data_IF_912644984040
#
_entry.id   IF_912644984040
#
_cell.length_a   1.000
_cell.length_b   1.000
_cell.length_c   1.000
_cell.angle_alpha   90.00
_cell.angle_beta   90.00
_cell.angle_gamma   90.00
#
_symmetry.space_group_name_H-M   'P 1'
#
loop_
_entity.id
_entity.type
_entity.pdbx_description
1 polymer ?
#
# COMPACT_ATOMS: atom_id res chain seq x y z
N UNK A 1 -2.50 -34.78 -18.30
CA UNK A 1 -3.13 -33.09 -18.11
C UNK A 1 -2.87 -31.92 -17.20
N UNK A 2 -3.14 -32.90 -15.66
CA UNK A 2 -4.05 -31.81 -14.43
C UNK A 2 -2.62 -31.25 -13.61
N UNK A 3 -1.48 -31.91 -13.91
CA UNK A 3 -0.12 -31.52 -13.43
C UNK A 3 0.04 -30.13 -13.87
N UNK A 4 0.28 -30.40 -15.58
CA UNK A 4 1.15 -28.83 -16.15
C UNK A 4 -0.36 -27.14 -15.58
N UNK A 5 -1.24 -27.86 -15.64
CA UNK A 5 -2.40 -27.05 -15.34
C UNK A 5 -1.42 -25.95 -13.85
N UNK A 6 -1.88 -27.21 -12.96
CA UNK A 6 -1.09 -27.17 -11.51
C UNK A 6 0.04 -26.25 -11.48
N UNK A 7 0.99 -26.07 -12.08
CA UNK A 7 2.17 -25.26 -12.45
C UNK A 7 1.83 -24.37 -13.55
N UNK A 8 1.35 -23.87 -13.87
CA UNK A 8 1.01 -23.05 -14.90
C UNK A 8 0.10 -21.69 -13.61
N UNK A 9 -0.90 -22.44 -13.18
CA UNK A 9 -1.11 -21.58 -11.84
C UNK A 9 -0.62 -20.95 -10.54
N UNK A 10 0.50 -22.24 -10.50
CA UNK A 10 1.34 -21.65 -9.11
C UNK A 10 2.51 -20.69 -9.48
N UNK A 11 2.83 -20.56 -11.15
CA UNK A 11 3.33 -19.49 -11.44
C UNK A 11 2.97 -18.17 -11.88
N UNK A 12 1.95 -18.36 -11.97
CA UNK A 12 1.15 -17.12 -12.44
C UNK A 12 0.80 -16.73 -11.02
N UNK A 13 0.32 -17.57 -9.66
CA UNK A 13 0.46 -16.40 -8.38
C UNK A 13 1.45 -16.07 -7.68
N UNK A 14 2.99 -16.75 -8.32
CA UNK A 14 3.69 -16.29 -7.73
C UNK A 14 4.43 -14.89 -8.66
N UNK A 15 3.68 -14.67 -9.77
CA UNK A 15 4.18 -13.54 -10.68
C UNK A 15 3.23 -12.57 -10.03
N UNK A 16 2.26 -12.62 -9.58
CA UNK A 16 1.10 -11.82 -8.67
C UNK A 16 1.50 -11.04 -7.08
N UNK A 17 2.21 -12.44 -6.76
CA UNK A 17 3.03 -12.39 -5.53
C UNK A 17 4.02 -11.00 -5.76
N UNK A 18 5.21 -11.59 -6.42
CA UNK A 18 5.70 -10.53 -7.07
C UNK A 18 5.46 -9.07 -7.02
N UNK A 19 4.51 -9.04 -7.95
CA UNK A 19 4.06 -7.40 -8.28
C UNK A 19 3.35 -6.83 -7.12
N UNK A 20 2.88 -7.48 -6.17
CA UNK A 20 1.78 -7.28 -5.19
C UNK A 20 3.03 -6.60 -3.69
N UNK A 21 4.44 -6.96 -3.89
CA UNK A 21 5.30 -6.73 -2.69
C UNK A 21 5.50 -5.61 -3.89
N UNK A 22 6.08 -5.40 -5.13
CA UNK A 22 6.74 -4.38 -5.34
C UNK A 22 5.85 -3.25 -5.12
N UNK A 23 4.20 -2.97 -5.61
CA UNK A 23 3.53 -2.31 -5.31
C UNK A 23 3.05 -1.41 -3.67
N UNK A 24 3.40 -2.88 -2.76
CA UNK A 24 3.62 -2.07 -1.67
C UNK A 24 5.16 -1.64 -0.85
N UNK A 25 5.93 -1.88 -1.75
CA UNK A 25 7.22 -1.11 -1.21
C UNK A 25 6.90 0.22 -2.02
N UNK A 26 6.63 0.40 -3.49
CA UNK A 26 6.02 1.88 -4.31
C UNK A 26 5.26 2.54 -3.21
N UNK A 27 4.43 1.89 -2.62
CA UNK A 27 3.33 2.66 -1.52
C UNK A 27 3.60 3.12 -0.62
N UNK A 28 4.68 2.37 0.30
CA UNK A 28 5.10 2.30 1.55
C UNK A 28 5.97 4.39 1.26
N UNK A 29 7.02 4.26 0.21
CA UNK A 29 7.94 4.87 -0.17
C UNK A 29 7.30 6.49 -0.30
N UNK A 30 5.86 6.23 -1.22
CA UNK A 30 5.14 7.30 -1.50
C UNK A 30 4.78 7.75 -0.21
N UNK A 31 3.80 6.91 0.71
CA UNK A 31 3.50 7.33 2.32
C UNK A 31 4.66 8.22 3.03
N UNK A 32 5.49 7.32 2.70
CA UNK A 32 6.83 8.33 3.72
C UNK A 32 7.40 9.82 2.92
N UNK A 33 7.09 9.94 1.66
CA UNK A 33 7.17 11.18 0.88
C UNK A 33 6.12 12.15 1.23
N UNK A 34 4.85 11.94 1.48
CA UNK A 34 3.99 12.59 2.08
C UNK A 34 4.44 13.20 3.77
N UNK A 35 5.00 12.31 4.54
CA UNK A 35 5.12 12.69 5.59
C UNK A 35 6.69 13.42 5.65
N UNK A 36 7.15 13.33 4.59
CA UNK A 36 8.29 14.09 5.10
C UNK A 36 8.29 15.34 3.99
N UNK A 37 7.42 15.31 3.26
CA UNK A 37 6.64 16.88 2.59
C UNK A 37 5.60 17.77 3.17
N UNK A 38 5.20 17.37 4.88
CA UNK A 38 4.36 17.62 4.96
C UNK A 38 4.46 19.39 5.78
N UNK A 39 5.64 19.54 6.03
CA UNK A 39 5.98 21.04 5.88
C UNK A 39 6.18 21.94 5.03
N UNK A 40 5.94 21.13 3.85
CA UNK A 40 5.12 22.32 2.51
C UNK A 40 4.01 22.75 2.54
N UNK A 41 3.13 22.41 2.99
CA UNK A 41 1.74 22.69 3.08
C UNK A 41 1.80 24.35 4.41
N UNK A 42 2.79 24.48 4.86
CA UNK A 42 3.16 25.74 5.89
C UNK A 42 4.06 26.30 5.32
N UNK A 43 4.42 26.21 4.22
CA UNK A 43 5.77 27.31 3.17
C UNK A 43 4.75 28.18 2.59
N UNK A 44 4.92 29.44 2.67
CA UNK A 44 6.12 29.99 3.39
C UNK A 44 5.05 30.66 4.60
N UNK A 45 6.43 30.44 5.81
CA UNK A 45 5.95 30.58 7.12
C UNK A 45 5.20 32.24 6.61
N UNK A 46 4.14 32.04 7.76
CA UNK A 46 3.42 33.62 7.57
C UNK A 46 3.93 33.68 9.20
N UNK A 47 4.58 34.91 9.63
CA UNK A 47 4.43 35.45 10.85
C UNK A 47 3.99 36.12 11.74
N UNK A 48 3.15 36.74 13.27
CA UNK A 48 2.49 37.70 13.23
C UNK A 48 3.23 39.15 12.88
N UNK A 49 4.35 38.85 12.77
CA UNK A 49 5.06 40.31 12.73
C UNK A 49 4.75 40.11 11.11
N UNK A 50 4.60 39.93 10.14
CA UNK A 50 4.45 40.45 8.88
C UNK A 50 3.50 40.21 8.53
N UNK A 51 2.06 39.50 9.22
CA UNK A 51 0.70 39.22 8.54
C UNK A 51 -0.07 38.93 9.93
N UNK A 52 -0.77 39.88 10.27
CA UNK A 52 -1.65 39.91 11.65
C UNK A 52 -2.91 40.67 11.24
N UNK A 53 -4.09 40.42 12.05
CA UNK A 53 -5.25 40.95 12.15
C UNK A 53 -6.52 39.75 11.57
N UNK A 54 -7.47 39.52 11.74
CA UNK A 54 -8.29 38.73 11.42
C UNK A 54 -8.36 37.98 10.35
N UNK A 55 -8.26 38.87 9.27
CA UNK A 55 -7.70 38.29 8.19
C UNK A 55 -6.92 36.86 7.95
N UNK A 56 -5.93 36.95 8.55
CA UNK A 56 -4.06 36.21 8.66
C UNK A 56 -4.74 35.39 9.61
N UNK A 57 -5.67 35.55 10.42
CA UNK A 57 -6.34 34.28 11.71
C UNK A 57 -6.82 33.02 10.69
N UNK A 58 -7.82 34.00 9.47
CA UNK A 58 -9.35 32.99 9.04
C UNK A 58 -8.13 32.01 7.94
N UNK A 59 -7.67 33.11 7.32
CA UNK A 59 -6.91 32.34 6.23
C UNK A 59 -5.70 31.12 7.26
N UNK A 60 -5.12 31.20 8.21
CA UNK A 60 -4.05 30.39 9.29
C UNK A 60 -5.55 29.32 9.31
N UNK A 61 -6.33 29.27 10.20
CA UNK A 61 -7.12 28.50 10.30
C UNK A 61 -7.66 27.52 8.75
N UNK A 62 -8.35 27.85 8.03
CA UNK A 62 -8.30 27.57 6.58
C UNK A 62 -7.19 26.52 6.43
N UNK A 63 -6.16 27.19 6.45
CA UNK A 63 -4.51 26.46 6.20
C UNK A 63 -4.39 25.14 7.15
N UNK A 64 -4.70 25.48 8.64
CA UNK A 64 -4.12 24.24 9.10
C UNK A 64 -5.42 23.16 9.32
N UNK A 65 -6.83 24.01 9.22
CA UNK A 65 -8.00 22.91 9.55
C UNK A 65 -8.68 22.82 8.10
N UNK A 66 -8.11 23.11 6.94
CA UNK A 66 -8.66 22.40 5.51
C UNK A 66 -7.10 22.30 4.77
N UNK A 67 -6.36 22.98 4.63
CA UNK A 67 -5.31 22.02 3.70
C UNK A 67 -4.16 20.61 4.34
N UNK A 68 -3.89 21.38 5.24
CA UNK A 68 -2.59 20.31 6.64
C UNK A 68 -3.61 19.12 6.77
N UNK A 69 -4.78 19.56 7.35
CA UNK A 69 -5.71 18.29 7.34
C UNK A 69 -5.52 17.39 6.50
N UNK A 70 -6.75 17.61 5.58
CA UNK A 70 -6.11 16.77 4.76
C UNK A 70 -5.22 16.18 3.62
N UNK A 71 -4.23 16.91 3.94
CA UNK A 71 -3.06 16.26 3.71
C UNK A 71 -2.17 15.43 4.52
N UNK A 72 -2.80 15.42 5.77
CA UNK A 72 -2.49 14.46 6.73
C UNK A 72 -2.97 13.10 6.79
N UNK A 73 -4.89 13.57 6.25
CA UNK A 73 -5.57 11.70 5.93
C UNK A 73 -5.25 11.38 5.09
N UNK A 74 -4.53 11.57 3.93
CA UNK A 74 -3.69 10.80 2.66
C UNK A 74 -2.79 9.81 3.08
N UNK A 75 -1.74 10.17 4.07
CA UNK A 75 -1.01 9.21 4.37
C UNK A 75 -1.04 8.61 5.81
N UNK A 76 -2.11 9.41 6.50
CA UNK A 76 -2.74 8.54 7.96
C UNK A 76 -3.74 7.45 7.74
N UNK A 77 -4.53 7.53 6.64
CA UNK A 77 -5.95 6.96 6.56
C UNK A 77 -5.97 6.27 5.01
N UNK A 78 -5.73 6.92 4.01
CA UNK A 78 -5.96 6.64 2.79
C UNK A 78 -4.97 5.56 2.48
N UNK A 79 -3.68 5.80 2.12
CA UNK A 79 -2.70 5.22 1.83
C UNK A 79 -2.78 4.00 3.00
N UNK A 80 -2.92 4.48 4.29
CA UNK A 80 -2.68 2.96 5.45
C UNK A 80 -3.73 2.11 5.19
N UNK A 81 -5.22 2.44 4.77
CA UNK A 81 -6.29 1.22 4.54
C UNK A 81 -5.63 0.84 3.28
N UNK A 82 -5.05 1.62 2.23
CA UNK A 82 -4.32 0.47 0.97
C UNK A 82 -3.19 -0.42 1.03
N UNK A 83 -2.23 -0.08 2.25
CA UNK A 83 -1.40 -0.79 2.44
C UNK A 83 -1.69 -2.01 3.13
N UNK A 84 -2.55 -1.96 4.07
CA UNK A 84 -3.57 -3.15 4.86
C UNK A 84 -4.44 -3.93 3.62
N UNK A 85 -4.56 -3.21 2.56
CA UNK A 85 -5.48 -4.29 2.16
C UNK A 85 -4.38 -5.12 1.32
N UNK A 86 -3.08 -4.68 0.62
CA UNK A 86 -2.02 -5.02 -0.23
C UNK A 86 -1.69 -6.25 0.99
N UNK A 87 -1.48 -5.97 2.11
CA UNK A 87 -1.11 -6.99 2.96
C UNK A 87 -1.45 -8.01 3.72
N UNK A 88 -3.10 -7.91 3.40
CA UNK A 88 -3.89 -8.81 3.24
C UNK A 88 -4.00 -10.19 2.02
N UNK A 89 -3.96 -9.09 0.73
CA UNK A 89 -3.96 -10.27 -0.07
C UNK A 89 -2.01 -10.88 -0.46
N UNK A 90 -1.42 -10.10 -0.38
CA UNK A 90 0.15 -11.18 0.01
C UNK A 90 0.18 -12.28 1.16
N UNK A 91 -0.94 -11.59 1.91
CA UNK A 91 -0.89 -13.08 3.02
C UNK A 91 -1.65 -14.23 2.19
N UNK A 92 -2.85 -13.59 1.92
CA UNK A 92 -3.74 -15.00 1.19
C UNK A 92 -3.03 -15.48 0.00
N UNK A 93 -2.53 -14.73 -1.07
CA UNK A 93 -1.56 -15.41 -2.53
C UNK A 93 -0.49 -16.37 -1.84
N UNK A 94 0.07 -15.95 -0.68
CA UNK A 94 1.13 -16.75 0.10
C UNK A 94 0.13 -18.08 0.35
N UNK A 95 -0.57 -18.12 0.87
CA UNK A 95 -1.36 -19.42 1.39
C UNK A 95 -1.70 -20.13 0.34
N UNK A 96 -2.35 -19.07 -0.98
CA UNK A 96 -2.87 -20.39 -1.76
C UNK A 96 -1.78 -20.79 -3.45
N UNK A 97 -0.32 -20.28 -3.22
CA UNK A 97 0.64 -20.74 -3.70
C UNK A 97 1.16 -21.66 -2.52
N UNK A 98 0.96 -21.83 -1.05
CA UNK A 98 1.65 -23.24 -0.53
C UNK A 98 0.48 -24.31 -0.77
N UNK A 99 -0.56 -23.97 -0.90
CA UNK A 99 -2.01 -25.19 -1.18
C UNK A 99 -1.77 -25.48 -2.45
N UNK A 100 -1.26 -24.57 -3.59
CA UNK A 100 -0.96 -24.89 -5.13
C UNK A 100 0.07 -25.67 -4.61
N UNK A 101 1.45 -26.17 -4.32
CA UNK A 101 2.25 -26.73 -4.12
C UNK A 101 2.29 -27.94 -3.36
N UNK A 102 1.25 -28.00 -2.61
CA UNK A 102 1.00 -29.40 -1.50
C UNK A 102 -0.12 -30.40 -3.03
N UNK A 103 -0.98 -29.42 -3.10
CA UNK A 103 -1.55 -30.29 -4.63
C UNK A 103 -0.92 -30.43 -5.68
N UNK A 104 0.16 -30.17 -5.99
CA UNK A 104 1.23 -30.35 -6.71
C UNK A 104 1.92 -32.23 -6.45
N UNK A 105 2.22 -31.78 -4.90
CA UNK A 105 3.23 -32.89 -4.42
C UNK A 105 1.86 -34.40 -4.27
N UNK A 106 0.83 -33.72 -3.58
CA UNK A 106 -0.37 -35.17 -3.98
C UNK A 106 -0.29 -35.81 -5.41
N UNK A 107 -0.52 -34.91 -6.32
CA UNK A 107 -0.85 -34.90 -7.83
C UNK A 107 0.12 -36.39 -8.39
N UNK A 108 1.48 -35.68 -7.90
CA UNK A 108 2.60 -36.31 -8.24
C UNK A 108 3.26 -37.93 -7.89
N UNK A 109 2.47 -38.03 -6.31
CA UNK A 109 2.39 -39.05 -5.71
C UNK A 109 1.73 -40.24 -6.22
N UNK A 110 0.14 -39.46 -6.43
CA UNK A 110 -0.82 -40.13 -7.20
C UNK A 110 -0.46 -40.59 -8.66
N UNK A 111 0.13 -40.21 -9.51
CA UNK A 111 1.05 -40.89 -10.84
C UNK A 111 1.58 -41.80 -10.66
N UNK A 112 2.95 -41.78 -9.35
CA UNK A 112 4.34 -42.72 -9.47
C UNK A 112 3.28 -44.03 -8.77
N UNK A 113 2.02 -44.01 -8.14
CA UNK A 113 1.65 -45.07 -7.55
C UNK A 113 0.68 -45.79 -8.38
N UNK A 114 0.75 -45.56 -9.96
CA UNK A 114 -0.11 -45.98 -10.96
C UNK A 114 1.19 -47.05 -11.71
#
# INVERSE_FOLDING_TARGET
>A
MPLTGLYLSLRQKQDELARLRSCRTELMNCREDFYSNEHLCKNPSLSSVTWAGSLADRFENLREGGLVSSYRELPGSQLDTSLQTLSSKISQTEQEIISLQQSIVAAKAAMVAR
#
